data_IF_803444507495
#
_entry.id   IF_803444507495
#
_cell.length_a   1.000
_cell.length_b   1.000
_cell.length_c   1.000
_cell.angle_alpha   90.00
_cell.angle_beta   90.00
_cell.angle_gamma   90.00
#
_symmetry.space_group_name_H-M   'P 1'
#
loop_
_entity.id
_entity.type
_entity.pdbx_description
1 polymer ?
#
# COMPACT_ATOMS: atom_id res chain seq x y z
N UNK A 1 -1.86 -3.41 10.91
CA UNK A 1 -2.50 -4.67 11.04
C UNK A 1 -4.17 -4.45 10.92
N UNK A 2 -4.67 -3.83 10.37
CA UNK A 2 -6.29 -3.46 9.69
C UNK A 2 -6.49 -3.75 8.34
N UNK A 3 -5.38 -4.14 7.68
CA UNK A 3 -4.92 -4.03 6.35
C UNK A 3 -5.33 -5.96 6.35
N UNK A 4 -4.47 -6.33 7.57
CA UNK A 4 -4.45 -7.78 7.81
C UNK A 4 -6.62 -8.38 7.89
N UNK A 5 -6.59 -7.83 9.02
CA UNK A 5 -7.95 -8.20 9.39
C UNK A 5 -9.23 -8.28 8.22
N UNK A 6 -9.01 -7.02 7.32
CA UNK A 6 -9.73 -6.62 6.07
C UNK A 6 -9.74 -8.04 5.05
N UNK A 7 -8.14 -8.28 4.81
CA UNK A 7 -8.02 -9.33 3.89
C UNK A 7 -7.96 -10.56 4.78
N UNK A 8 -8.52 -10.90 5.84
CA UNK A 8 -8.73 -12.01 6.50
C UNK A 8 -10.60 -12.23 6.19
N UNK A 9 -11.77 -11.13 6.47
CA UNK A 9 -12.51 -10.47 5.97
C UNK A 9 -12.87 -11.09 4.96
N UNK A 10 -12.45 -10.19 4.03
CA UNK A 10 -12.91 -10.67 2.64
C UNK A 10 -12.24 -11.54 1.50
N UNK A 11 -11.14 -12.18 2.43
CA UNK A 11 -10.43 -13.23 1.62
C UNK A 11 -11.42 -14.48 1.75
N UNK A 12 -11.98 -14.58 3.23
CA UNK A 12 -12.49 -15.79 3.48
C UNK A 12 -14.10 -15.59 3.09
N UNK A 13 -14.48 -14.46 2.65
CA UNK A 13 -15.81 -14.45 1.95
C UNK A 13 -15.96 -14.83 0.15
N UNK A 14 -14.57 -14.77 -0.16
CA UNK A 14 -14.34 -14.71 -1.49
C UNK A 14 -13.76 -16.38 -2.16
N UNK A 15 -13.35 -16.55 -0.66
CA UNK A 15 -12.47 -17.90 -1.22
C UNK A 15 -11.03 -18.03 -1.43
N UNK A 16 -10.87 -16.90 -1.38
CA UNK A 16 -9.08 -17.26 -1.19
C UNK A 16 -8.07 -17.76 -0.49
N UNK A 17 -6.79 -18.51 -1.06
CA UNK A 17 -6.31 -19.10 0.00
C UNK A 17 -5.53 -17.90 0.64
N UNK A 18 -6.05 -18.22 2.16
CA UNK A 18 -5.83 -17.79 3.56
C UNK A 18 -3.92 -17.64 3.65
N UNK A 19 -3.52 -18.79 3.48
CA UNK A 19 -2.02 -18.63 3.78
C UNK A 19 -1.52 -17.56 2.87
N UNK A 20 -1.17 -18.05 1.62
CA UNK A 20 -0.88 -17.04 0.58
C UNK A 20 -1.24 -15.72 0.93
N UNK A 21 -2.39 -15.17 1.36
CA UNK A 21 -3.64 -13.88 1.62
C UNK A 21 -2.96 -13.31 2.63
N UNK A 22 -2.86 -13.67 4.09
CA UNK A 22 -2.67 -13.22 4.90
C UNK A 22 -1.17 -13.23 5.16
N UNK A 23 0.06 -13.93 4.78
CA UNK A 23 1.43 -14.05 4.16
C UNK A 23 1.28 -12.90 3.83
N UNK A 24 1.25 -13.01 2.56
CA UNK A 24 1.15 -11.34 2.02
C UNK A 24 0.99 -10.08 2.79
N UNK A 25 -0.44 -10.10 3.13
CA UNK A 25 -0.97 -9.04 3.97
C UNK A 25 -0.61 -8.78 5.24
N UNK A 26 0.36 -9.61 5.91
CA UNK A 26 1.51 -9.01 6.54
C UNK A 26 2.70 -8.44 6.31
N UNK A 27 3.23 -8.93 5.05
CA UNK A 27 4.72 -8.71 4.19
C UNK A 27 4.88 -7.53 3.41
N UNK A 28 3.59 -7.08 3.19
CA UNK A 28 3.26 -6.20 1.68
C UNK A 28 3.89 -4.37 1.86
N UNK A 29 3.87 -4.23 3.05
CA UNK A 29 4.42 -3.31 3.53
C UNK A 29 6.00 -3.23 4.51
N UNK A 30 6.47 -3.99 3.85
CA UNK A 30 8.39 -4.05 4.61
C UNK A 30 8.96 -3.48 4.52
N UNK A 31 8.94 -3.00 2.72
CA UNK A 31 9.75 -2.08 1.59
C UNK A 31 9.47 -0.41 2.02
N UNK A 32 8.78 -0.29 2.91
CA UNK A 32 8.34 1.40 3.36
C UNK A 32 8.88 2.21 3.85
N UNK A 33 10.27 1.72 4.79
CA UNK A 33 11.21 2.49 5.51
C UNK A 33 12.30 3.08 3.86
N UNK A 34 12.24 2.24 3.12
CA UNK A 34 13.55 2.33 2.43
C UNK A 34 12.86 3.48 0.96
N UNK A 35 11.35 3.38 0.99
CA UNK A 35 10.77 4.35 0.38
C UNK A 35 10.68 5.78 0.75
N UNK A 36 10.58 5.68 2.51
CA UNK A 36 10.59 7.12 2.31
C UNK A 36 11.95 7.14 2.80
N UNK A 37 13.24 6.88 3.44
CA UNK A 37 14.93 7.43 3.27
C UNK A 37 15.21 8.15 1.41
N UNK A 38 14.73 7.14 0.66
CA UNK A 38 14.64 7.71 -0.45
C UNK A 38 13.83 8.88 -1.20
N UNK A 39 13.46 9.10 -0.66
CA UNK A 39 12.33 10.70 -0.74
C UNK A 39 11.59 10.09 -2.25
N UNK A 40 10.72 8.66 -2.23
CA UNK A 40 9.72 8.22 -2.91
C UNK A 40 10.45 7.61 -4.50
N UNK A 41 11.89 7.67 -4.41
CA UNK A 41 12.55 7.16 -5.49
C UNK A 41 12.75 5.53 -5.58
N UNK A 42 12.52 5.12 -4.49
CA UNK A 42 12.34 3.58 -4.45
C UNK A 42 10.98 3.29 -4.34
N UNK A 43 10.37 1.98 -5.09
CA UNK A 43 9.21 1.69 -5.19
C UNK A 43 9.04 0.52 -3.71
N UNK A 44 7.88 0.77 -2.79
CA UNK A 44 8.14 0.14 -1.58
C UNK A 44 7.77 -1.35 -1.98
N UNK A 45 6.72 -1.60 -2.83
CA UNK A 45 6.05 -2.50 -3.52
C UNK A 45 7.11 -3.46 -3.95
N UNK A 46 7.91 -2.59 -5.27
CA UNK A 46 8.71 -3.71 -5.68
C UNK A 46 9.76 -4.54 -4.44
N UNK A 47 10.27 -3.34 -3.27
CA UNK A 47 11.38 -3.33 -2.67
C UNK A 47 11.01 -4.94 -1.94
N UNK A 48 9.61 -4.76 -1.28
CA UNK A 48 8.95 -5.43 -0.51
C UNK A 48 9.15 -6.76 -0.78
N UNK A 49 8.67 -6.88 -2.59
CA UNK A 49 8.60 -8.16 -2.66
C UNK A 49 10.25 -8.73 -2.82
N UNK A 50 11.42 -8.18 -3.06
CA UNK A 50 12.18 -8.67 -3.13
C UNK A 50 13.03 -8.94 -1.44
N UNK A 51 12.21 -8.25 -0.52
CA UNK A 51 12.79 -8.54 0.87
C UNK A 51 11.88 -9.92 1.46
N UNK A 52 10.78 -9.69 0.44
CA UNK A 52 9.81 -10.72 1.39
C UNK A 52 9.96 -12.53 1.17
N UNK A 53 11.07 -12.51 -0.49
CA UNK A 53 11.26 -13.47 -1.07
C UNK A 53 11.84 -14.55 -0.12
N UNK A 54 13.27 -14.19 0.68
CA UNK A 54 13.98 -14.46 1.58
C UNK A 54 13.59 -15.13 2.68
N UNK A 55 12.55 -14.75 3.24
CA UNK A 55 11.38 -14.94 4.76
C UNK A 55 10.35 -16.03 3.32
N UNK A 56 9.92 -16.15 3.06
CA UNK A 56 8.61 -16.95 1.95
C UNK A 56 9.35 -18.12 1.56
N UNK A 57 10.88 -17.90 1.24
CA UNK A 57 11.39 -19.62 0.69
C UNK A 57 11.63 -20.05 1.45
N UNK A 58 11.66 -19.73 2.93
CA UNK A 58 11.88 -20.74 4.53
C UNK A 58 10.47 -21.26 4.65
N UNK A 59 9.47 -20.79 4.00
CA UNK A 59 8.17 -21.74 4.93
C UNK A 59 7.40 -22.32 4.08
N UNK A 60 6.52 -23.73 4.43
CA UNK A 60 6.10 -24.98 4.09
C UNK A 60 4.96 -24.72 3.27
N UNK A 61 5.31 -24.07 2.39
CA UNK A 61 4.35 -23.45 1.39
C UNK A 61 4.55 -24.01 -0.48
N UNK A 62 3.30 -24.56 -0.81
CA UNK A 62 3.98 -24.86 -2.41
C UNK A 62 4.91 -23.91 -3.14
N UNK A 63 5.48 -24.25 -3.92
CA UNK A 63 6.31 -22.95 -5.02
C UNK A 63 5.34 -21.87 -5.60
N UNK A 64 4.41 -22.37 -6.35
CA UNK A 64 2.98 -21.40 -6.30
C UNK A 64 2.44 -20.44 -5.02
N UNK A 65 2.46 -21.01 -4.14
CA UNK A 65 2.02 -20.44 -3.12
C UNK A 65 2.49 -19.39 -2.54
N UNK A 66 4.17 -19.51 -3.09
CA UNK A 66 5.24 -18.61 -2.81
C UNK A 66 5.16 -17.42 -3.68
N UNK A 67 5.00 -18.04 -4.94
CA UNK A 67 4.98 -16.98 -5.93
C UNK A 67 3.99 -15.97 -5.97
N UNK A 68 2.71 -16.50 -5.11
CA UNK A 68 1.69 -15.84 -5.64
C UNK A 68 2.27 -14.95 -4.55
N UNK A 69 2.43 -15.06 -3.06
CA UNK A 69 2.84 -14.24 -2.17
C UNK A 69 3.55 -12.83 -2.55
N UNK A 70 4.83 -13.24 -3.72
CA UNK A 70 5.20 -12.29 -3.71
C UNK A 70 5.08 -11.37 -4.86
N UNK A 71 3.85 -11.83 -5.72
CA UNK A 71 2.83 -11.43 -6.50
C UNK A 71 1.92 -10.32 -6.08
N UNK A 72 1.37 -10.92 -4.60
CA UNK A 72 0.72 -10.25 -3.67
C UNK A 72 1.09 -8.81 -3.36
N UNK A 73 2.49 -9.19 -2.58
CA UNK A 73 3.55 -7.74 -2.15
C UNK A 73 3.57 -6.95 -3.61
N UNK A 74 3.79 -7.53 -4.49
CA UNK A 74 4.14 -6.33 -5.71
C UNK A 74 3.52 -5.53 -6.40
N UNK A 75 2.20 -6.34 -6.18
CA UNK A 75 0.62 -5.81 -7.12
C UNK A 75 -0.11 -4.85 -6.07
N UNK A 76 -0.01 -4.77 -4.86
CA UNK A 76 -1.01 -4.02 -4.19
C UNK A 76 -1.09 -2.48 -3.90
N UNK A 77 -0.35 -2.00 -4.88
CA UNK A 77 -0.48 -0.39 -4.68
C UNK A 77 -1.09 -0.29 -5.95
N UNK A 78 -1.84 0.91 -6.50
CA UNK A 78 -2.03 1.67 -7.94
C UNK A 78 -1.08 1.72 -8.64
N UNK A 79 0.46 2.64 -7.83
CA UNK A 79 0.93 2.86 -8.59
C UNK A 79 1.77 2.12 -9.34
N UNK A 80 1.99 1.77 -11.01
CA UNK A 80 3.01 0.98 -10.86
C UNK A 80 2.16 0.17 -12.64
N UNK A 81 2.91 -0.82 -13.46
CA UNK A 81 2.42 -1.62 -14.68
C UNK A 81 1.95 -2.70 -13.88
N UNK A 82 2.14 -2.83 -12.51
CA UNK A 82 1.57 -4.64 -11.59
C UNK A 82 0.20 -4.68 -11.31
N UNK A 83 -0.31 -4.92 -12.38
CA UNK A 83 -1.89 -5.79 -11.89
C UNK A 83 -1.76 -6.85 -11.27
N UNK A 84 -3.19 -6.60 -10.23
CA UNK A 84 -3.52 -7.90 -9.26
C UNK A 84 -4.09 -8.55 -10.14
N UNK A 85 -3.09 -10.13 -10.54
CA UNK A 85 -4.16 -10.74 -11.22
C UNK A 85 -4.84 -11.97 -10.53
N UNK A 86 -4.26 -12.34 -9.56
CA UNK A 86 -5.06 -13.43 -8.26
C UNK A 86 -5.76 -12.85 -7.57
N UNK A 87 -6.61 -14.35 -7.12
CA UNK A 87 -8.09 -13.42 -6.48
C UNK A 87 -6.84 -13.33 -4.89
N UNK A 88 -6.28 -13.73 -4.18
CA UNK A 88 -5.74 -12.74 -3.08
C UNK A 88 -4.52 -11.56 -3.46
N UNK A 89 -4.06 -11.41 -4.87
CA UNK A 89 -3.87 -10.27 -4.85
C UNK A 89 -4.98 -9.20 -5.08
N UNK A 90 -5.95 -9.16 -5.55
CA UNK A 90 -6.97 -8.52 -6.09
C UNK A 90 -7.52 -8.49 -4.73
N UNK A 91 -7.63 -8.93 -3.59
CA UNK A 91 -8.25 -8.94 -2.15
C UNK A 91 -7.06 -8.00 -1.75
N UNK A 92 -6.55 -8.59 -1.71
CA UNK A 92 -5.34 -7.63 -0.79
C UNK A 92 -4.97 -6.35 -1.01
N UNK A 93 -4.93 -5.88 -2.42
CA UNK A 93 -4.74 -4.88 -3.16
C UNK A 93 -6.40 -3.85 -2.78
N UNK A 94 -7.63 -4.39 -2.67
CA UNK A 94 -8.53 -3.97 -2.01
C UNK A 94 -8.87 -3.50 -0.38
N UNK A 95 -7.93 -4.14 0.23
CA UNK A 95 -8.12 -4.38 1.84
C UNK A 95 -7.06 -2.98 1.91
N UNK A 96 -6.31 -3.30 1.06
CA UNK A 96 -4.90 -1.98 1.34
C UNK A 96 -5.62 -0.72 0.92
N UNK A 97 -6.69 -0.48 -0.57
CA UNK A 97 -7.05 0.65 -0.51
C UNK A 97 -7.99 1.29 0.16
N UNK A 98 -9.06 0.46 0.70
CA UNK A 98 -10.20 0.41 1.67
C UNK A 98 -9.77 0.87 3.27
N UNK A 99 -7.79 0.39 3.91
CA UNK A 99 -7.45 1.43 4.77
C UNK A 99 -6.67 2.71 4.54
N UNK A 100 -6.97 2.67 2.97
CA UNK A 100 -6.43 4.30 2.74
C UNK A 100 -7.59 5.27 2.91
N UNK A 101 -8.82 4.37 2.89
CA UNK A 101 -10.11 5.79 3.16
C UNK A 101 -9.92 5.72 4.13
N UNK A 102 -11.82 6.85 4.14
CA UNK A 102 -12.84 7.11 5.54
C UNK A 102 -11.81 7.73 6.25
N UNK A 103 -12.45 7.72 7.34
CA UNK A 103 -12.07 8.64 8.93
C UNK A 103 -10.30 8.64 8.94
N UNK A 104 -9.90 7.15 8.64
CA UNK A 104 -8.46 6.67 8.77
C UNK A 104 -7.86 7.20 7.58
N UNK A 105 -8.25 7.64 6.29
CA UNK A 105 -7.47 8.13 5.64
C UNK A 105 -7.29 9.35 5.84
N UNK A 106 -8.66 10.43 6.05
CA UNK A 106 -8.17 11.68 6.35
C UNK A 106 -7.32 11.57 7.13
N UNK A 107 -7.28 11.29 8.16
CA UNK A 107 -6.24 11.51 9.52
C UNK A 107 -4.86 11.40 9.24
N UNK A 108 -4.84 10.68 8.49
CA UNK A 108 -3.67 10.04 7.65
C UNK A 108 -2.44 10.89 6.65
N UNK A 109 -3.74 11.49 5.23
CA UNK A 109 -3.65 12.46 4.72
C UNK A 109 -2.90 13.81 6.07
N UNK A 110 -3.40 14.10 6.62
CA UNK A 110 -3.02 15.62 7.44
C UNK A 110 -1.73 15.06 8.61
N UNK A 111 -1.58 13.73 8.77
CA UNK A 111 -0.75 13.59 9.52
C UNK A 111 0.75 13.94 8.79
N UNK A 112 0.52 13.16 7.23
CA UNK A 112 1.72 13.37 6.87
C UNK A 112 1.77 14.44 5.97
N UNK A 113 1.10 15.38 5.77
CA UNK A 113 1.45 17.28 5.47
C UNK A 113 2.03 17.47 6.68
N UNK A 114 1.69 17.32 7.83
CA UNK A 114 2.31 17.51 9.01
C UNK A 114 3.98 17.26 8.58
N UNK A 115 4.04 15.83 8.69
CA UNK A 115 5.39 15.39 9.01
C UNK A 115 6.28 15.93 7.79
N UNK A 116 5.93 16.16 6.75
CA UNK A 116 6.48 17.07 5.54
C UNK A 116 6.75 18.56 5.41
N UNK A 117 6.26 19.10 6.40
CA UNK A 117 5.84 20.90 7.08
C UNK A 117 5.42 21.17 6.35
N UNK A 118 4.32 20.53 5.17
CA UNK A 118 3.30 21.37 4.54
C UNK A 118 2.24 21.95 5.02
N UNK A 119 1.78 22.78 4.59
CA UNK A 119 0.20 24.11 4.62
C UNK A 119 -1.10 22.76 4.87
N UNK A 120 -1.84 22.95 5.86
CA UNK A 120 -2.94 21.95 5.92
C UNK A 120 -3.88 22.31 4.50
N UNK A 121 -3.74 23.59 4.49
CA UNK A 121 -5.16 23.69 2.79
C UNK A 121 -4.19 25.40 2.23
N UNK A 122 -4.36 25.38 0.94
CA UNK A 122 -3.80 26.70 0.36
C UNK A 122 -4.81 26.74 -0.54
N UNK A 123 -5.41 27.65 -0.61
CA UNK A 123 -6.64 28.67 -1.87
C UNK A 123 -5.67 28.95 -2.93
N UNK A 124 -4.72 29.31 -3.11
CA UNK A 124 -3.84 29.72 -3.96
C UNK A 124 -3.42 29.19 -4.60
N UNK A 125 -2.87 27.69 -4.58
CA UNK A 125 -2.07 26.70 -5.56
C UNK A 125 -3.07 25.90 -5.79
N UNK A 126 -3.25 25.18 -7.01
CA UNK A 126 -4.04 24.58 -7.62
C UNK A 126 -3.52 22.90 -7.13
N UNK A 127 -4.31 21.82 -7.29
CA UNK A 127 -3.90 20.42 -6.97
C UNK A 127 -3.16 19.99 -8.13
N UNK A 128 -3.38 20.30 -9.19
CA UNK A 128 -2.51 19.99 -10.18
C UNK A 128 -1.17 20.76 -10.14
N UNK A 129 -0.91 22.03 -10.01
CA UNK A 129 0.22 22.72 -9.89
C UNK A 129 1.47 22.33 -8.51
N UNK A 130 0.61 21.51 -7.70
CA UNK A 130 1.42 21.10 -6.41
C UNK A 130 2.58 19.73 -6.87
N UNK A 131 3.81 19.79 -5.92
CA UNK A 131 4.54 18.73 -6.41
C UNK A 131 4.24 17.88 -4.88
N UNK A 132 4.78 16.80 -5.17
CA UNK A 132 4.25 15.46 -3.86
C UNK A 132 5.66 16.36 -3.13
N UNK A 133 5.52 15.91 -1.25
CA UNK A 133 6.42 16.44 -0.74
C UNK A 133 7.23 17.63 -0.28
N UNK A 134 6.21 18.75 -0.75
CA UNK A 134 6.33 20.14 -0.86
C UNK A 134 5.66 20.93 0.17
N UNK A 135 5.95 22.05 0.02
CA UNK A 135 5.15 23.22 1.28
C UNK A 135 3.41 22.80 0.87
N UNK A 136 3.65 23.15 -0.31
CA UNK A 136 2.28 22.67 -0.93
C UNK A 136 1.10 21.36 -1.23
N UNK A 137 2.30 20.17 -1.00
CA UNK A 137 1.54 19.06 -1.11
C UNK A 137 0.56 19.07 0.51
N UNK A 138 -0.64 19.78 0.12
CA UNK A 138 -1.07 20.25 1.30
C UNK A 138 -2.46 18.34 1.75
N UNK A 139 -2.43 18.78 3.25
CA UNK A 139 -3.79 17.58 3.54
C UNK A 139 -4.74 17.50 2.45
N UNK A 140 -5.67 18.35 2.43
CA UNK A 140 -6.36 19.18 1.38
C UNK A 140 -5.86 17.72 -0.22
N UNK A 141 -4.89 18.51 -0.19
CA UNK A 141 -4.71 17.82 -1.98
C UNK A 141 -4.08 16.49 -2.49
N UNK A 142 -3.64 15.87 -0.79
CA UNK A 142 -3.48 14.29 -0.56
C UNK A 142 -4.97 13.90 -0.23
N UNK A 143 -5.64 14.40 0.21
CA UNK A 143 -6.86 13.39 0.16
C UNK A 143 -7.74 13.66 -0.94
N UNK A 144 -7.69 14.55 -1.75
CA UNK A 144 -8.70 14.74 -3.09
C UNK A 144 -7.47 14.22 -4.48
N UNK A 145 -6.16 13.65 -4.24
CA UNK A 145 -5.02 12.97 -5.20
C UNK A 145 -5.51 11.46 -4.92
N UNK A 146 -5.67 10.90 -3.31
CA UNK A 146 -5.15 9.16 -3.10
C UNK A 146 -7.07 9.18 -2.63
N UNK A 147 -7.58 9.83 -2.17
CA UNK A 147 -8.61 9.15 -0.97
C UNK A 147 -10.22 9.60 -2.02
N UNK A 148 -9.97 10.34 -2.96
CA UNK A 148 -11.33 10.73 -3.98
C UNK A 148 -11.87 10.12 -5.35
#
# INVERSE_FOLDING_TARGET
MRVYKLSKHIGAAEGADMDVLLIAAYLHDIGRCYQDESFGSVCHAEKGAQMAWPIVKGLPLSESQKENIIHCIRSHRFRGNHAPRTLEAKVLFDADKLDSIGAVGVARAFLFAGEVGARLHSPEVSIEDSRPYSKDDTGYREFMVKLS
#
